data_IF_033284513769
#
_entry.id   IF_033284513769
#
_cell.length_a   1.000
_cell.length_b   1.000
_cell.length_c   1.000
_cell.angle_alpha   90.00
_cell.angle_beta   90.00
_cell.angle_gamma   90.00
#
_symmetry.space_group_name_H-M   'P 1'
#
loop_
_entity.id
_entity.type
_entity.pdbx_description
1 polymer ?
#
# COMPACT_ATOMS: atom_id res chain seq x y z
N UNK A 1 2.23 14.34 2.78
CA UNK A 1 1.82 13.66 1.18
C UNK A 1 0.41 13.77 1.28
N UNK A 2 -0.47 14.31 2.57
CA UNK A 2 -2.17 14.57 2.32
C UNK A 2 -2.22 15.61 1.54
N UNK A 3 -1.33 16.29 1.17
CA UNK A 3 -1.59 17.78 0.40
C UNK A 3 -1.63 17.25 -1.46
N UNK A 4 -2.80 17.61 -2.06
CA UNK A 4 -2.59 17.39 -3.38
C UNK A 4 -1.50 18.53 -4.29
N UNK A 5 -1.19 19.36 -3.46
CA UNK A 5 -0.12 20.87 -3.81
C UNK A 5 1.46 20.41 -3.76
N UNK A 6 1.39 19.73 -2.55
CA UNK A 6 2.80 19.38 -2.16
C UNK A 6 3.20 17.95 -2.91
N UNK A 7 2.52 16.88 -3.56
CA UNK A 7 2.74 15.76 -4.63
C UNK A 7 2.37 16.47 -6.06
N UNK A 8 1.35 17.79 -6.22
CA UNK A 8 2.40 17.98 -7.56
C UNK A 8 3.26 18.44 -7.54
N UNK A 9 4.06 19.37 -6.65
CA UNK A 9 5.47 20.34 -6.73
C UNK A 9 6.83 19.05 -6.61
N UNK A 10 6.44 17.88 -5.69
CA UNK A 10 7.00 16.74 -5.91
C UNK A 10 7.44 16.51 -7.06
N UNK A 11 5.95 16.59 -8.03
CA UNK A 11 6.72 15.41 -9.49
C UNK A 11 6.82 16.89 -10.60
N UNK A 12 6.86 18.63 -10.30
CA UNK A 12 7.42 19.11 -10.79
C UNK A 12 8.82 19.50 -10.52
N UNK A 13 9.59 19.06 -9.11
CA UNK A 13 10.55 18.80 -8.77
C UNK A 13 11.18 17.54 -9.82
N UNK A 14 10.69 16.45 -9.63
CA UNK A 14 11.25 15.47 -10.48
C UNK A 14 11.61 15.45 -12.06
N UNK A 15 10.44 16.46 -12.97
CA UNK A 15 10.35 16.60 -13.83
C UNK A 15 11.55 17.48 -14.13
N UNK A 16 12.19 18.68 -13.26
CA UNK A 16 12.96 19.72 -13.05
C UNK A 16 14.27 18.94 -12.93
N UNK A 17 14.36 17.80 -12.09
CA UNK A 17 15.64 17.18 -11.96
C UNK A 17 16.11 16.34 -13.16
N UNK A 18 15.36 15.46 -13.16
CA UNK A 18 15.41 14.39 -14.59
C UNK A 18 15.25 14.24 -15.77
N UNK A 19 14.37 15.44 -16.05
CA UNK A 19 13.21 15.60 -17.43
C UNK A 19 12.56 14.85 -17.66
N UNK A 20 12.06 13.78 -16.73
CA UNK A 20 11.09 13.17 -17.17
C UNK A 20 10.53 12.47 -16.10
N UNK A 21 8.95 12.42 -15.70
CA UNK A 21 8.48 11.08 -14.91
C UNK A 21 8.94 10.06 -14.23
N UNK A 22 8.37 9.88 -13.12
CA UNK A 22 8.93 8.48 -12.35
C UNK A 22 8.76 6.72 -13.25
N UNK A 23 9.70 6.09 -13.56
CA UNK A 23 9.18 4.75 -14.41
C UNK A 23 9.15 3.45 -13.25
N UNK A 24 9.06 3.96 -12.33
CA UNK A 24 8.43 3.02 -10.75
C UNK A 24 8.17 4.13 -9.52
N UNK A 25 6.47 3.60 -9.52
CA UNK A 25 5.97 4.07 -8.19
C UNK A 25 6.01 3.10 -7.27
N UNK A 26 6.30 3.42 -6.06
CA UNK A 26 6.02 2.55 -4.50
C UNK A 26 5.19 3.11 -3.46
N UNK A 27 3.75 3.19 -3.98
CA UNK A 27 2.84 3.37 -2.63
C UNK A 27 2.89 3.22 -1.34
N UNK A 28 4.24 3.30 -0.47
CA UNK A 28 4.32 2.72 0.60
C UNK A 28 3.69 3.38 2.10
N UNK A 29 3.69 4.78 1.91
CA UNK A 29 2.78 5.71 2.96
C UNK A 29 2.00 5.46 3.44
N UNK A 30 1.70 4.98 4.91
CA UNK A 30 0.61 4.83 5.40
C UNK A 30 0.41 4.84 6.67
N UNK A 31 -0.77 5.22 7.36
CA UNK A 31 -1.05 5.41 8.61
C UNK A 31 -2.15 4.81 9.23
N UNK A 32 -1.90 3.99 10.45
CA UNK A 32 -2.65 2.80 11.05
C UNK A 32 -2.93 3.45 12.94
N UNK A 33 -4.28 4.15 13.37
CA UNK A 33 -5.13 3.67 14.49
C UNK A 33 -6.03 2.80 14.65
N UNK A 34 -5.46 1.98 16.04
CA UNK A 34 -6.41 0.80 16.60
C UNK A 34 -7.45 1.18 16.90
N UNK A 35 -8.44 1.62 16.36
CA UNK A 35 -10.02 1.89 17.16
C UNK A 35 -11.33 0.61 16.87
N UNK A 36 -11.30 0.02 17.48
CA UNK A 36 -11.93 -1.62 17.20
C UNK A 36 -13.56 -1.31 16.92
N UNK A 37 -14.11 -0.33 17.82
CA UNK A 37 -15.78 -0.46 17.92
C UNK A 37 -15.85 1.03 16.47
N UNK A 38 -16.64 0.82 15.56
CA UNK A 38 -16.78 1.68 14.61
C UNK A 38 -17.91 3.38 15.67
N UNK A 39 -18.41 2.88 16.69
CA UNK A 39 -18.91 4.23 17.52
C UNK A 39 -17.72 4.77 17.77
N UNK A 40 -16.74 4.48 17.79
CA UNK A 40 -15.49 5.42 18.81
C UNK A 40 -14.62 5.93 17.43
N UNK A 41 -14.58 5.32 16.22
CA UNK A 41 -14.03 6.34 15.03
C UNK A 41 -14.91 7.74 14.64
N UNK A 42 -13.93 8.84 15.36
CA UNK A 42 -15.13 9.84 14.50
C UNK A 42 -14.98 10.33 13.27
N UNK A 43 -15.60 11.16 12.39
CA UNK A 43 -15.40 11.46 11.28
C UNK A 43 -14.10 11.77 10.67
N UNK A 44 -13.46 12.78 11.43
CA UNK A 44 -12.23 13.59 11.24
C UNK A 44 -11.32 12.38 11.20
N UNK A 45 -11.36 10.90 12.07
CA UNK A 45 -10.22 10.15 11.99
C UNK A 45 -10.28 9.32 10.49
N UNK A 46 -11.49 9.43 10.37
CA UNK A 46 -11.87 8.33 9.06
C UNK A 46 -11.10 8.50 7.70
N UNK A 47 -11.88 10.41 7.75
CA UNK A 47 -11.32 11.11 6.83
C UNK A 47 -9.74 11.07 6.93
N UNK A 48 -9.06 11.25 8.01
CA UNK A 48 -7.51 11.67 7.62
C UNK A 48 -7.00 10.10 7.33
N UNK A 49 -7.85 9.14 7.63
CA UNK A 49 -7.33 7.81 7.50
C UNK A 49 -6.90 7.50 6.02
N UNK A 50 -8.42 7.71 5.19
CA UNK A 50 -8.28 7.72 4.11
C UNK A 50 -7.48 8.77 3.01
N UNK A 51 -7.34 10.07 3.54
CA UNK A 51 -6.55 11.21 3.04
C UNK A 51 -5.00 10.81 3.17
N UNK A 52 -4.70 9.89 4.12
CA UNK A 52 -3.62 9.41 4.33
C UNK A 52 -3.08 8.14 3.43
N UNK A 53 -3.74 7.79 3.25
CA UNK A 53 -3.46 6.11 3.32
C UNK A 53 -4.11 5.86 1.30
N UNK A 54 -5.20 6.18 1.12
CA UNK A 54 -5.99 6.19 -0.34
C UNK A 54 -6.07 7.18 -1.22
N UNK A 55 -5.83 8.31 -0.96
CA UNK A 55 -5.97 9.46 -2.08
C UNK A 55 -4.63 9.98 -2.44
N UNK A 56 -3.65 10.06 -1.68
CA UNK A 56 -2.03 9.99 -2.33
C UNK A 56 -2.11 8.89 -3.56
N UNK A 57 -2.21 8.31 -3.23
CA UNK A 57 -1.84 6.56 -3.59
C UNK A 57 -3.13 6.74 -5.09
N UNK A 58 -3.89 7.50 -5.19
CA UNK A 58 -4.50 8.24 -6.69
C UNK A 58 -4.06 8.71 -7.57
N UNK A 59 -3.71 10.27 -6.34
CA UNK A 59 -2.78 11.31 -7.26
C UNK A 59 -1.55 10.71 -7.75
N UNK A 60 -0.94 10.48 -6.82
CA UNK A 60 0.40 9.87 -7.13
C UNK A 60 0.42 8.58 -8.54
N UNK A 61 -0.34 7.52 -8.40
CA UNK A 61 -0.92 7.24 -10.10
C UNK A 61 -0.84 7.91 -10.95
N UNK A 62 -2.32 8.78 -10.66
CA UNK A 62 -2.55 9.95 -11.73
C UNK A 62 -1.41 10.76 -12.34
N UNK A 63 -0.20 11.27 -11.58
CA UNK A 63 0.63 11.87 -11.88
C UNK A 63 1.88 11.11 -12.85
N UNK A 64 2.09 9.38 -12.62
CA UNK A 64 2.89 8.61 -12.94
C UNK A 64 2.15 7.88 -14.41
N UNK A 65 1.33 7.86 -14.57
CA UNK A 65 0.73 7.42 -15.92
C UNK A 65 1.23 8.08 -17.08
N UNK A 66 1.19 9.27 -17.38
CA UNK A 66 1.91 9.97 -18.48
C UNK A 66 2.71 9.62 -18.77
N UNK A 67 3.75 9.57 -18.38
CA UNK A 67 4.95 9.19 -18.68
C UNK A 67 5.31 7.71 -18.83
N UNK A 68 4.94 7.31 -17.90
CA UNK A 68 4.94 5.41 -18.12
C UNK A 68 4.34 5.03 -19.72
N UNK A 69 2.88 5.76 -19.96
CA UNK A 69 2.35 5.47 -21.21
C UNK A 69 2.75 6.04 -22.45
N UNK A 70 3.89 6.95 -22.03
CA UNK A 70 4.40 7.48 -23.31
C UNK A 70 5.48 6.58 -23.25
N UNK A 71 6.50 6.13 -22.81
CA UNK A 71 7.85 4.92 -22.68
C UNK A 71 7.09 4.19 -22.99
N UNK A 72 6.07 3.45 -22.49
CA UNK A 72 5.25 1.82 -23.08
C UNK A 72 5.92 1.28 -21.94
N UNK A 73 6.49 1.36 -20.62
CA UNK A 73 6.79 0.99 -19.93
C UNK A 73 6.80 1.46 -18.60
N UNK A 74 6.18 0.97 -17.21
CA UNK A 74 5.67 1.18 -15.78
C UNK A 74 5.74 -0.03 -14.96
N UNK A 75 5.73 0.81 -13.51
CA UNK A 75 5.65 0.02 -12.42
C UNK A 75 4.80 0.41 -11.14
N UNK A 76 3.83 -0.12 -10.71
CA UNK A 76 2.90 0.97 -9.91
C UNK A 76 3.09 -0.56 -8.89
N UNK A 77 3.53 -0.12 -7.24
CA UNK A 77 2.99 -1.31 -6.63
C UNK A 77 2.41 -0.43 -5.05
N UNK A 78 1.40 -0.57 -4.65
CA UNK A 78 1.20 -0.03 -3.26
C UNK A 78 1.12 -1.55 -2.39
N UNK A 79 1.43 -0.73 -1.28
CA UNK A 79 1.30 -1.68 -0.46
C UNK A 79 0.22 -1.37 0.93
N UNK A 80 -0.71 -2.78 0.58
CA UNK A 80 -1.77 -2.12 1.22
C UNK A 80 -1.86 -3.22 2.89
N UNK A 81 -2.83 -4.01 3.24
CA UNK A 81 -2.52 -4.69 4.20
C UNK A 81 -3.66 -6.13 4.15
N UNK A 82 -3.29 -6.94 4.78
CA UNK A 82 -4.59 -8.28 5.01
C UNK A 82 -5.15 -7.70 5.47
N UNK A 83 -5.70 -6.77 5.99
CA UNK A 83 -6.96 -5.91 6.39
C UNK A 83 -7.66 -5.62 5.11
N UNK A 84 -7.05 -5.17 4.22
CA UNK A 84 -8.17 -5.13 2.99
C UNK A 84 -8.94 -6.22 2.80
N UNK A 85 -8.39 -7.37 3.07
CA UNK A 85 -8.88 -9.12 2.77
C UNK A 85 -10.09 -9.44 4.32
N UNK A 86 -9.74 -9.05 5.21
CA UNK A 86 -10.43 -9.50 6.27
C UNK A 86 -10.70 -8.83 7.41
N UNK A 87 -10.46 -7.54 7.39
CA UNK A 87 -10.81 -6.18 8.48
C UNK A 87 -9.60 -5.93 9.09
N UNK A 88 -8.63 -6.93 9.80
CA UNK A 88 -7.59 -6.93 10.90
C UNK A 88 -7.72 -6.22 11.50
N UNK A 89 -7.15 -6.03 12.80
CA UNK A 89 -7.12 -5.29 13.98
C UNK A 89 -7.18 -4.05 14.34
N UNK A 90 -7.05 -3.09 12.89
CA UNK A 90 -7.23 -1.54 12.99
C UNK A 90 -8.23 -0.97 13.56
N UNK A 91 -9.26 -1.55 13.01
CA UNK A 91 -10.72 -1.41 12.93
C UNK A 91 -11.27 -1.19 11.55
N UNK A 92 -12.20 -0.89 10.96
CA UNK A 92 -13.26 -0.71 9.83
C UNK A 92 -12.52 0.70 9.14
N UNK A 93 -12.38 1.56 9.33
CA UNK A 93 -11.35 2.64 8.51
C UNK A 93 -10.70 2.65 8.01
N UNK A 94 -9.48 1.92 8.80
CA UNK A 94 -8.03 1.62 7.92
C UNK A 94 -8.26 0.20 6.71
N UNK A 95 -9.25 -0.89 7.40
CA UNK A 95 -9.55 -1.63 6.18
C UNK A 95 -10.32 -1.03 5.56
N UNK A 96 -11.13 -0.53 5.06
CA UNK A 96 -11.67 0.47 4.46
C UNK A 96 -10.38 0.94 3.30
N UNK A 97 -9.68 2.16 3.80
CA UNK A 97 -8.62 2.90 3.13
C UNK A 97 -7.80 1.67 2.57
N UNK A 98 -7.51 0.18 2.95
CA UNK A 98 -6.36 -0.60 2.44
C UNK A 98 -7.31 -1.04 1.20
N UNK A 99 -8.60 -1.78 1.40
CA UNK A 99 -9.65 -2.40 0.38
C UNK A 99 -9.69 -1.27 -1.00
N UNK A 100 -10.26 0.20 -0.87
CA UNK A 100 -9.48 0.96 -1.49
C UNK A 100 -8.52 0.68 -2.41
N UNK A 101 -7.29 0.61 -2.10
CA UNK A 101 -6.03 0.22 -2.78
C UNK A 101 -5.87 -1.14 -3.88
N UNK A 102 -6.64 -1.60 -3.50
CA UNK A 102 -7.00 -3.53 -4.23
C UNK A 102 -8.06 -2.62 -5.27
N UNK A 103 -8.81 -2.47 -5.15
CA UNK A 103 -10.31 -1.66 -6.03
C UNK A 103 -9.32 -0.68 -7.20
N UNK A 104 -8.51 0.02 -6.55
CA UNK A 104 -7.65 1.08 -6.98
C UNK A 104 -6.80 0.45 -8.46
N UNK A 105 -5.88 -0.38 -7.71
CA UNK A 105 -4.80 -1.76 -8.39
C UNK A 105 -5.27 -2.25 -9.43
N UNK A 106 -6.72 -3.04 -9.64
CA UNK A 106 -7.49 -3.96 -10.15
C UNK A 106 -7.84 -2.93 -11.59
N UNK A 107 -8.24 -1.85 -11.27
CA UNK A 107 -8.51 -0.72 -12.41
C UNK A 107 -7.23 -0.41 -13.06
N UNK A 108 -6.44 -0.30 -12.76
CA UNK A 108 -5.18 0.91 -13.04
C UNK A 108 -5.07 -0.90 -14.04
N UNK A 109 -4.44 -2.00 -13.27
CA UNK A 109 -4.14 -3.04 -13.85
C UNK A 109 -4.64 -3.52 -15.42
N UNK A 110 -5.69 -3.76 -14.89
CA UNK A 110 -6.59 -4.15 -16.43
C UNK A 110 -6.65 -2.61 -17.64
N UNK A 111 -7.16 -1.49 -17.39
CA UNK A 111 -6.65 -0.38 -17.90
C UNK A 111 -5.64 -0.07 -18.88
N UNK A 112 -4.73 -0.29 -18.22
CA UNK A 112 -3.24 -0.25 -18.67
C UNK A 112 -1.89 -0.81 -18.91
N UNK A 113 -2.49 -2.40 -18.69
CA UNK A 113 -1.53 -3.50 -18.75
C UNK A 113 -1.08 -3.37 -21.37
N UNK A 114 -2.05 -2.92 -21.75
CA UNK A 114 -1.67 -2.97 -22.93
C UNK A 114 -0.52 -1.85 -22.98
N UNK A 115 -0.62 -1.06 -22.01
CA UNK A 115 0.52 0.24 -22.12
C UNK A 115 1.98 -0.20 -21.56
N UNK A 116 2.23 -1.38 -21.80
CA UNK A 116 3.47 -2.06 -20.90
C UNK A 116 4.00 -1.42 -19.42
N UNK A 117 2.52 -1.52 -19.17
CA UNK A 117 2.33 -0.65 -17.19
C UNK A 117 1.63 -2.29 -16.57
N UNK A 118 2.69 -2.58 -15.25
CA UNK A 118 1.73 -3.38 -14.98
C UNK A 118 1.76 -2.70 -13.32
N UNK A 119 0.66 -3.21 -12.73
CA UNK A 119 0.09 -2.78 -11.59
C UNK A 119 0.20 -3.59 -10.43
N UNK A 120 0.57 -3.96 -9.39
CA UNK A 120 0.32 -4.71 -8.10
C UNK A 120 0.47 -4.10 -6.88
N UNK A 121 0.39 -5.15 -5.85
CA UNK A 121 -0.23 -4.99 -4.26
C UNK A 121 0.72 -6.07 -3.34
N UNK A 122 1.30 -5.68 -2.67
CA UNK A 122 1.51 -6.49 -1.60
C UNK A 122 0.86 -5.96 -0.15
N UNK A 123 0.24 -7.37 0.24
CA UNK A 123 -0.47 -7.10 1.54
C UNK A 123 -0.10 -7.42 3.06
N UNK A 124 0.62 -6.91 3.27
CA UNK A 124 1.87 -7.33 4.51
C UNK A 124 0.59 -7.61 5.60
N UNK A 125 0.97 -8.55 6.65
CA UNK A 125 0.46 -8.63 8.13
C UNK A 125 1.54 -8.86 9.34
N UNK A 126 1.28 -8.20 10.03
CA UNK A 126 2.46 -8.38 11.52
C UNK A 126 3.72 -8.18 11.19
N UNK A 127 4.20 -6.92 10.48
CA UNK A 127 5.37 -6.33 9.78
C UNK A 127 6.16 -5.73 11.40
N UNK A 128 6.95 -6.06 12.05
CA UNK A 128 7.60 -5.97 12.91
C UNK A 128 8.66 -4.59 13.11
N UNK A 129 8.95 -3.61 13.76
CA UNK A 129 10.63 -2.91 13.69
C UNK A 129 9.89 -1.70 12.31
N UNK A 130 8.55 -1.73 13.02
CA UNK A 130 8.27 -0.46 12.22
C UNK A 130 7.03 0.71 12.92
N UNK A 131 6.79 1.60 12.66
CA UNK A 131 6.12 2.31 13.65
C UNK A 131 4.55 2.33 13.83
N UNK A 132 3.94 1.36 13.20
CA UNK A 132 2.54 -0.04 13.75
C UNK A 132 2.64 -0.91 14.60
N UNK A 133 3.93 -1.43 14.49
CA UNK A 133 4.22 -2.42 15.26
C UNK A 133 5.49 -2.25 15.79
N UNK A 134 6.22 -1.59 16.53
CA UNK A 134 7.52 -1.28 16.82
C UNK A 134 8.23 -2.48 17.72
N UNK A 135 7.03 -3.43 18.59
CA UNK A 135 7.69 -4.49 19.27
C UNK A 135 6.29 -5.28 19.06
N UNK A 136 6.45 -6.77 19.19
CA UNK A 136 5.77 -7.50 19.50
C UNK A 136 4.58 -7.82 21.02
N UNK A 137 4.86 -6.81 21.54
CA UNK A 137 4.16 -6.92 22.88
C UNK A 137 2.88 -6.00 22.39
N UNK A 138 2.53 -5.12 21.74
CA UNK A 138 2.06 -4.54 21.04
C UNK A 138 0.65 -5.29 20.50
N UNK A 139 1.17 -6.54 20.20
CA UNK A 139 -0.02 -7.78 19.71
C UNK A 139 -0.51 -8.61 20.62
N UNK A 140 0.08 -8.62 21.92
CA UNK A 140 0.06 -9.82 22.72
C UNK A 140 -1.86 -9.50 22.97
N UNK A 141 -2.55 -10.58 23.06
CA UNK A 141 -4.39 -10.63 23.41
C UNK A 141 -4.76 -10.51 21.95
N UNK A 142 -4.15 -9.72 20.80
CA UNK A 142 -4.81 -9.47 19.50
C UNK A 142 -4.82 -10.88 18.72
N UNK A 143 -5.53 -10.64 17.42
CA UNK A 143 -5.66 -11.72 16.56
C UNK A 143 -4.21 -11.72 15.73
N UNK A 144 -3.75 -10.66 15.66
CA UNK A 144 -2.01 -10.47 15.47
C UNK A 144 -0.99 -10.86 16.53
N UNK A 145 -1.65 -11.53 17.63
CA UNK A 145 -0.39 -11.98 18.63
C UNK A 145 0.40 -13.40 17.80
N UNK A 146 1.66 -12.98 17.88
CA UNK A 146 2.60 -14.13 17.77
C UNK A 146 2.84 -15.22 17.47
N UNK A 147 1.72 -15.76 18.67
CA UNK A 147 1.60 -17.35 18.59
C UNK A 147 0.41 -17.61 17.88
N UNK A 148 -0.48 -16.74 17.21
CA UNK A 148 -1.36 -17.03 16.42
C UNK A 148 -0.79 -17.13 14.76
N UNK A 149 0.55 -16.58 14.52
CA UNK A 149 1.37 -16.38 13.14
C UNK A 149 1.95 -17.64 12.89
N UNK A 150 0.87 -18.83 11.94
CA UNK A 150 1.73 -20.13 11.52
C UNK A 150 3.26 -19.99 11.29
N UNK A 151 4.34 -19.34 10.98
CA UNK A 151 5.74 -19.38 10.76
C UNK A 151 5.84 -18.80 12.58
N UNK A 152 5.60 -18.67 12.85
CA UNK A 152 6.16 -17.92 14.66
C UNK A 152 6.50 -17.08 14.86
N UNK A 153 6.67 -15.90 14.33
CA UNK A 153 7.29 -14.48 14.26
C UNK A 153 6.78 -13.65 13.19
N UNK A 154 7.13 -12.48 13.39
CA UNK A 154 6.72 -11.37 12.98
C UNK A 154 7.68 -11.32 11.59
N UNK A 155 6.74 -10.89 10.66
CA UNK A 155 7.59 -10.42 9.30
C UNK A 155 8.44 -9.52 9.40
N UNK A 156 9.39 -8.96 8.26
CA UNK A 156 10.47 -8.03 8.48
C UNK A 156 9.50 -6.92 7.43
N UNK A 157 10.52 -5.49 7.34
CA UNK A 157 10.64 -4.70 6.41
C UNK A 157 11.19 -5.00 4.59
N UNK A 158 12.16 -5.74 5.38
CA UNK A 158 13.37 -6.45 4.45
C UNK A 158 12.27 -7.55 3.35
N UNK A 159 11.58 -8.47 4.06
CA UNK A 159 10.44 -9.13 3.41
C UNK A 159 9.26 -8.68 2.32
N UNK A 160 9.02 -7.73 3.28
CA UNK A 160 8.34 -6.68 2.10
C UNK A 160 9.13 -6.09 0.82
N UNK A 161 10.55 -5.73 1.27
CA UNK A 161 10.64 -4.66 0.36
C UNK A 161 11.54 -5.84 -0.91
N UNK A 162 11.23 -7.20 -0.51
CA UNK A 162 11.74 -8.38 -1.44
C UNK A 162 10.45 -8.54 -2.29
N UNK A 163 9.59 -8.46 -1.86
CA UNK A 163 8.27 -9.07 -2.92
C UNK A 163 7.83 -7.54 -3.67
N UNK A 164 7.99 -6.20 -3.24
CA UNK A 164 8.21 -5.31 -4.18
C UNK A 164 9.06 -5.41 -5.21
N UNK A 165 10.80 -5.63 -4.75
CA UNK A 165 11.34 -5.83 -6.05
C UNK A 165 11.14 -6.93 -6.74
N UNK A 166 10.23 -8.49 -6.63
CA UNK A 166 9.57 -9.02 -7.37
C UNK A 166 8.65 -8.64 -8.30
N UNK A 167 7.88 -7.36 -8.21
CA UNK A 167 6.83 -6.81 -8.56
C UNK A 167 7.69 -5.73 -9.73
N UNK A 168 8.60 -5.36 -9.22
CA UNK A 168 9.33 -4.50 -10.68
C UNK A 168 10.29 -4.70 -11.41
N UNK A 169 10.75 -5.87 -11.07
CA UNK A 169 11.40 -6.91 -12.30
C UNK A 169 10.22 -7.87 -13.06
N UNK A 170 9.37 -8.45 -12.65
CA UNK A 170 8.34 -8.98 -13.21
C UNK A 170 7.49 -8.53 -14.28
N UNK A 171 7.66 -8.64 -15.55
CA UNK A 171 6.78 -8.00 -15.97
C UNK A 171 5.44 -8.66 -16.69
N UNK A 172 5.33 -9.89 -16.40
CA UNK A 172 4.02 -10.44 -16.28
C UNK A 172 3.32 -10.45 -15.77
N UNK A 173 3.38 -9.78 -14.31
CA UNK A 173 2.58 -10.29 -13.27
C UNK A 173 2.32 -8.80 -13.16
N UNK A 174 1.00 -8.71 -13.30
CA UNK A 174 -0.30 -7.46 -13.12
C UNK A 174 -1.70 -7.74 -12.44
N UNK A 175 -2.07 -6.30 -11.72
CA UNK A 175 -3.04 -6.89 -10.83
C UNK A 175 -3.17 -8.06 -9.90
N UNK A 176 -2.55 -8.61 -9.45
CA UNK A 176 -2.41 -9.45 -8.40
C UNK A 176 -1.97 -8.67 -6.86
N UNK A 177 -2.50 -9.11 -5.81
CA UNK A 177 -2.01 -8.85 -4.58
C UNK A 177 -1.44 -10.14 -3.89
N UNK A 178 -0.46 -10.17 -3.36
CA UNK A 178 0.51 -10.75 -2.52
C UNK A 178 0.21 -10.84 -1.32
N UNK A 179 -0.32 -11.66 -0.60
CA UNK A 179 -0.43 -11.50 0.92
C UNK A 179 0.89 -12.57 1.60
N UNK A 180 1.55 -10.89 2.18
CA UNK A 180 2.98 -11.52 3.11
C UNK A 180 2.24 -11.40 4.65
N UNK A 181 1.69 -12.68 5.36
CA UNK A 181 1.12 -12.76 6.22
C UNK A 181 1.66 -13.87 7.65
N UNK A 182 2.88 -14.02 6.90
CA UNK A 182 3.08 -15.78 7.89
C UNK A 182 2.39 -16.79 8.11
N UNK A 183 1.28 -17.20 7.00
CA UNK A 183 0.09 -18.13 6.86
C UNK A 183 -0.56 -17.25 7.88
N UNK A 184 -1.24 -16.40 8.12
CA UNK A 184 -2.47 -15.32 8.90
C UNK A 184 -3.21 -15.35 7.78
N UNK A 185 -4.81 -15.51 7.85
CA UNK A 185 -5.80 -15.62 6.81
C UNK A 185 -6.64 -14.48 7.39
#
# INVERSE_FOLDING_TARGET
MASAEEIQRLFDDIQHLYGKGPDILISNAGYGKRIRDIADISIDEFDYTLNVNLRPSFILSKLSLPHMITYGWGRIIFVSSLAAHGGGINGCHYAASKAGLHGLMKSLATKHAKDGITVNDVAPAMIGETGLIPDEKVLEGTAGDVRNIPVGRLGTPKEVANVVMMFCQTGYLTGQSVLLSGGLK
#
